data_IF_101328662488
#
_entry.id   IF_101328662488
#
_cell.length_a   1.000
_cell.length_b   1.000
_cell.length_c   1.000
_cell.angle_alpha   90.00
_cell.angle_beta   90.00
_cell.angle_gamma   90.00
#
_symmetry.space_group_name_H-M   'P 1'
#
loop_
_entity.id
_entity.type
_entity.pdbx_description
1 polymer ?
#
# COMPACT_ATOMS: atom_id res chain seq x y z
N UNK A 1 -44.57 -2.34 30.21
CA UNK A 1 -45.33 -2.43 28.10
C UNK A 1 -44.29 -2.13 27.25
N UNK A 2 -43.43 -2.49 26.60
CA UNK A 2 -42.85 -2.59 25.49
C UNK A 2 -41.38 -1.70 25.35
N UNK A 3 -40.30 -1.95 25.52
CA UNK A 3 -40.04 -2.38 24.05
C UNK A 3 -38.51 -3.44 24.39
N UNK A 4 -39.11 -4.63 24.08
CA UNK A 4 -37.58 -5.89 24.29
C UNK A 4 -38.05 -6.46 22.67
N UNK A 5 -36.85 -5.61 21.58
CA UNK A 5 -37.13 -5.68 20.67
C UNK A 5 -35.17 -5.09 19.70
N UNK A 6 -35.04 -6.44 19.57
CA UNK A 6 -33.47 -5.82 18.17
C UNK A 6 -32.07 -6.20 19.04
N UNK A 7 -31.89 -7.09 19.95
CA UNK A 7 -30.87 -8.07 18.99
C UNK A 7 -31.04 -8.31 17.39
N UNK A 8 -30.06 -7.68 17.09
CA UNK A 8 -29.74 -7.86 15.30
C UNK A 8 -28.41 -8.69 15.25
N UNK A 9 -28.82 -9.71 15.48
CA UNK A 9 -27.41 -10.95 14.75
C UNK A 9 -27.02 -10.43 13.58
N UNK A 10 -26.26 -10.12 13.70
CA UNK A 10 -25.19 -9.44 12.41
C UNK A 10 -24.57 -10.90 11.84
N UNK A 11 -25.51 -11.53 11.06
CA UNK A 11 -24.79 -12.92 10.10
C UNK A 11 -24.23 -12.35 9.10
N UNK A 12 -22.91 -12.04 9.14
CA UNK A 12 -22.12 -11.61 8.41
C UNK A 12 -21.98 -12.49 7.40
N UNK A 13 -22.42 -12.96 6.28
CA UNK A 13 -22.31 -13.36 5.15
C UNK A 13 -21.07 -13.93 4.70
N UNK A 14 -20.37 -14.89 5.24
CA UNK A 14 -19.30 -15.64 4.59
C UNK A 14 -18.41 -15.94 3.81
N UNK A 15 -17.26 -14.95 3.67
CA UNK A 15 -16.84 -15.42 2.15
C UNK A 15 -16.59 -16.73 1.90
N UNK A 16 -16.96 -17.30 0.90
CA UNK A 16 -16.57 -18.71 0.71
C UNK A 16 -14.84 -19.05 0.91
N UNK A 17 -15.06 -20.47 1.73
CA UNK A 17 -13.62 -20.98 2.01
C UNK A 17 -13.80 -21.76 0.69
N UNK A 18 -12.26 -21.77 0.37
CA UNK A 18 -11.61 -22.48 -0.46
C UNK A 18 -10.22 -23.53 -0.41
N UNK A 19 -10.99 -24.58 -0.85
CA UNK A 19 -10.18 -26.31 -0.04
C UNK A 19 -8.99 -26.18 -1.18
N UNK A 20 -7.81 -26.41 -0.95
CA UNK A 20 -6.54 -26.41 -1.53
C UNK A 20 -5.80 -27.69 -0.81
N UNK A 21 -5.87 -28.05 -1.92
CA UNK A 21 -4.97 -29.71 -1.76
C UNK A 21 -3.63 -29.60 -1.11
N UNK A 22 -3.15 -30.21 0.12
CA UNK A 22 -1.85 -30.49 0.62
C UNK A 22 -1.62 -31.83 -0.16
N UNK A 23 -0.74 -31.71 -1.24
CA UNK A 23 0.28 -32.69 -1.86
C UNK A 23 1.41 -33.17 -1.10
N UNK A 24 0.93 -34.02 -0.14
CA UNK A 24 1.73 -35.08 0.57
C UNK A 24 2.78 -36.23 -0.49
N UNK A 25 3.26 -36.32 -0.69
CA UNK A 25 4.20 -36.87 -1.68
C UNK A 25 4.69 -38.25 -1.04
N UNK A 26 3.66 -39.61 -1.09
CA UNK A 26 4.27 -40.71 -1.68
C UNK A 26 5.56 -41.09 -2.16
N UNK A 27 6.54 -41.66 -1.78
CA UNK A 27 7.88 -42.20 -2.58
C UNK A 27 7.44 -42.79 -3.79
N UNK A 28 8.17 -42.39 -4.82
CA UNK A 28 8.51 -43.52 -5.74
C UNK A 28 7.97 -42.66 -7.55
N UNK A 29 8.34 -42.44 -7.75
CA UNK A 29 8.04 -42.14 -9.30
C UNK A 29 7.74 -40.19 -9.54
N UNK A 30 8.80 -39.45 -10.26
CA UNK A 30 8.49 -38.21 -10.08
C UNK A 30 7.94 -37.57 -11.50
N UNK A 31 6.36 -37.21 -11.60
CA UNK A 31 5.93 -36.13 -12.10
C UNK A 31 6.11 -34.81 -11.65
N UNK A 32 6.10 -33.60 -11.82
CA UNK A 32 6.17 -32.75 -11.20
C UNK A 32 4.91 -32.19 -10.72
N UNK A 33 4.56 -32.12 -9.65
CA UNK A 33 3.49 -32.26 -9.21
C UNK A 33 3.13 -30.73 -8.96
N UNK A 34 1.97 -30.41 -10.01
CA UNK A 34 1.41 -29.05 -10.25
C UNK A 34 0.91 -28.55 -8.90
N UNK A 35 1.23 -27.52 -7.97
CA UNK A 35 0.75 -27.24 -7.18
C UNK A 35 -1.01 -26.83 -7.01
N UNK A 36 -1.31 -27.07 -6.15
CA UNK A 36 -2.90 -27.56 -6.10
C UNK A 36 -3.34 -26.01 -5.78
N UNK A 37 -3.87 -25.56 -7.10
CA UNK A 37 -4.67 -24.47 -6.86
C UNK A 37 -6.34 -24.53 -6.44
N UNK A 38 -6.73 -23.92 -5.70
CA UNK A 38 -8.05 -23.76 -5.59
C UNK A 38 -8.98 -22.51 -6.28
N UNK A 39 -10.08 -22.46 -6.72
CA UNK A 39 -10.96 -21.44 -7.42
C UNK A 39 -11.52 -20.73 -6.26
N UNK A 40 -11.98 -19.53 -6.20
CA UNK A 40 -12.81 -18.68 -4.91
C UNK A 40 -13.43 -17.37 -6.25
N UNK A 41 -14.13 -16.86 -5.09
CA UNK A 41 -14.82 -15.79 -5.83
C UNK A 41 -14.69 -14.40 -4.78
N UNK A 42 -14.92 -13.47 -5.15
CA UNK A 42 -15.35 -12.02 -4.57
C UNK A 42 -16.66 -11.67 -4.44
N UNK A 43 -16.92 -10.65 -3.48
CA UNK A 43 -18.31 -10.35 -3.26
C UNK A 43 -19.16 -10.08 -4.96
N UNK A 44 -18.04 -9.53 -5.78
CA UNK A 44 -18.62 -9.35 -7.52
C UNK A 44 -18.75 -10.56 -8.28
N UNK A 45 -18.54 -11.37 -7.91
CA UNK A 45 -18.28 -13.00 -8.68
C UNK A 45 -17.36 -13.13 -9.23
N UNK A 46 -16.54 -12.14 -9.09
CA UNK A 46 -14.86 -12.74 -9.95
C UNK A 46 -13.79 -13.62 -9.29
N UNK A 47 -13.39 -14.19 -10.54
CA UNK A 47 -12.55 -15.49 -10.31
C UNK A 47 -10.99 -14.88 -9.72
N UNK A 48 -10.83 -15.35 -8.40
CA UNK A 48 -9.88 -15.37 -7.99
C UNK A 48 -8.82 -17.55 -7.64
N UNK A 49 -7.96 -17.59 -7.75
CA UNK A 49 -7.36 -18.63 -7.17
C UNK A 49 -6.07 -18.38 -6.30
N UNK A 50 -6.41 -19.42 -5.26
CA UNK A 50 -5.62 -19.80 -3.66
C UNK A 50 -4.93 -20.92 -4.30
N UNK A 51 -3.17 -20.62 -4.02
CA UNK A 51 -2.54 -22.09 -3.70
C UNK A 51 -1.53 -21.78 -2.43
N UNK A 52 -1.80 -23.04 -1.91
CA UNK A 52 -0.62 -23.76 -1.04
C UNK A 52 0.71 -23.56 -1.30
N UNK A 53 1.60 -22.92 -0.37
CA UNK A 53 3.45 -23.07 -0.46
C UNK A 53 3.68 -23.98 0.88
N UNK A 54 3.98 -24.94 0.58
CA UNK A 54 4.81 -26.19 1.73
C UNK A 54 6.28 -26.33 1.23
N UNK A 55 6.76 -25.49 0.56
CA UNK A 55 8.38 -25.55 0.60
C UNK A 55 8.94 -24.95 1.12
N UNK A 56 8.51 -24.13 2.07
CA UNK A 56 9.15 -23.06 3.16
C UNK A 56 9.23 -24.10 4.51
N UNK A 57 9.79 -23.26 4.94
CA UNK A 57 9.48 -23.38 6.62
C UNK A 57 8.12 -23.22 7.40
N UNK A 58 7.43 -22.31 6.57
CA UNK A 58 6.11 -21.68 7.39
C UNK A 58 5.51 -21.84 5.53
N UNK A 59 3.60 -22.30 6.05
CA UNK A 59 2.70 -22.05 4.96
C UNK A 59 2.80 -20.80 4.58
N UNK A 60 2.78 -20.49 2.94
CA UNK A 60 2.16 -19.53 2.41
C UNK A 60 1.16 -19.82 1.72
N UNK A 61 0.54 -19.00 1.31
CA UNK A 61 -0.76 -19.12 0.41
C UNK A 61 -0.60 -18.24 -0.28
N UNK A 62 -0.70 -17.77 -1.43
CA UNK A 62 -0.63 -17.51 -2.78
C UNK A 62 -2.32 -17.08 -3.56
N UNK A 63 -2.19 -15.82 -3.71
CA UNK A 63 -3.74 -15.43 -4.27
C UNK A 63 -3.26 -14.47 -5.57
N UNK A 64 -3.90 -15.33 -6.42
CA UNK A 64 -4.13 -14.63 -7.68
C UNK A 64 -5.48 -14.37 -8.47
N UNK A 65 -5.63 -13.48 -9.21
CA UNK A 65 -6.94 -12.33 -9.61
C UNK A 65 -6.50 -13.11 -11.25
N UNK A 66 -7.90 -14.20 -11.39
CA UNK A 66 -7.92 -14.51 -12.80
C UNK A 66 -8.50 -13.68 -13.80
N UNK A 67 -9.15 -12.18 -13.67
CA UNK A 67 -9.93 -11.99 -14.33
C UNK A 67 -9.43 -10.42 -14.37
N UNK A 68 -8.15 -10.53 -14.80
CA UNK A 68 -7.44 -9.03 -15.12
C UNK A 68 -8.00 -8.20 -16.54
N UNK A 69 -8.45 -8.94 -17.57
CA UNK A 69 -9.15 -7.97 -18.70
C UNK A 69 -10.34 -8.06 -18.47
N UNK A 70 -11.17 -8.06 -17.03
CA UNK A 70 -12.35 -7.41 -16.91
C UNK A 70 -12.36 -6.01 -16.40
N UNK A 71 -10.50 -5.82 -15.94
CA UNK A 71 -10.79 -4.25 -15.48
C UNK A 71 -10.03 -3.71 -16.32
N UNK A 72 -11.78 -2.07 -16.73
CA UNK A 72 -11.52 -1.58 -17.71
C UNK A 72 -10.02 -0.89 -18.36
N UNK A 73 -9.72 -0.21 -19.47
CA UNK A 73 -8.45 0.09 -20.01
C UNK A 73 -8.42 1.70 -19.17
N UNK A 74 -7.15 2.31 -18.69
CA UNK A 74 -7.17 3.21 -18.07
C UNK A 74 -7.48 3.09 -16.92
N UNK A 75 -7.66 2.25 -16.25
CA UNK A 75 -8.57 1.84 -14.78
C UNK A 75 -7.68 0.83 -14.30
N UNK A 76 -7.89 0.87 -12.65
CA UNK A 76 -6.78 -0.34 -12.03
C UNK A 76 -8.08 -0.15 -11.34
N UNK A 77 -8.46 -1.53 -10.26
CA UNK A 77 -8.71 -2.47 -9.35
C UNK A 77 -8.11 -2.43 -7.80
N UNK A 78 -8.39 -1.36 -6.83
CA UNK A 78 -7.54 -1.92 -5.57
C UNK A 78 -8.60 -3.02 -5.04
N UNK A 79 -8.14 -4.16 -4.83
CA UNK A 79 -8.60 -5.15 -3.63
C UNK A 79 -7.99 -5.49 -2.35
N UNK A 80 -8.43 -5.38 -1.16
CA UNK A 80 -8.22 -5.88 0.31
C UNK A 80 -8.70 -6.86 0.61
N UNK A 81 -8.01 -7.48 1.52
CA UNK A 81 -8.41 -9.05 1.87
C UNK A 81 -7.67 -9.51 3.16
N UNK A 82 -8.47 -10.10 3.82
CA UNK A 82 -7.73 -10.88 5.38
C UNK A 82 -7.90 -12.57 4.64
N UNK A 83 -7.04 -13.55 4.79
CA UNK A 83 -6.83 -14.54 4.07
C UNK A 83 -6.46 -15.99 5.88
N UNK A 84 -7.12 -16.45 6.08
CA UNK A 84 -7.31 -17.32 6.75
C UNK A 84 -6.99 -18.73 7.04
N UNK A 85 -6.27 -19.51 7.71
CA UNK A 85 -5.74 -20.98 7.24
C UNK A 85 -7.00 -21.90 8.83
N UNK A 86 -8.24 -22.94 8.06
CA UNK A 86 -8.88 -22.96 9.12
C UNK A 86 -8.41 -24.41 9.66
N UNK A 87 -7.93 -24.26 10.81
CA UNK A 87 -7.49 -25.91 11.36
C UNK A 87 -8.61 -26.05 12.32
N UNK A 88 -8.67 -27.22 12.98
CA UNK A 88 -9.75 -28.04 13.82
C UNK A 88 -9.00 -27.79 15.44
N UNK A 89 -9.46 -27.13 15.98
CA UNK A 89 -8.93 -27.21 17.51
C UNK A 89 -8.30 -28.54 18.23
N UNK A 90 -7.13 -28.72 18.82
CA UNK A 90 -7.03 -29.58 19.78
C UNK A 90 -7.87 -29.76 20.94
N UNK A 91 -8.68 -30.83 21.40
CA UNK A 91 -9.70 -31.39 22.25
C UNK A 91 -11.20 -31.26 22.01
N UNK A 92 -11.18 -30.16 21.57
CA UNK A 92 -12.85 -29.88 21.24
C UNK A 92 -13.15 -30.18 19.54
N UNK A 93 -11.98 -30.03 18.43
CA UNK A 93 -12.68 -30.49 17.63
C UNK A 93 -13.73 -29.24 16.52
N UNK A 94 -13.89 -28.14 17.34
CA UNK A 94 -14.39 -26.71 16.51
C UNK A 94 -13.22 -26.34 15.80
N UNK A 95 -13.98 -26.08 14.63
CA UNK A 95 -13.57 -25.14 13.72
C UNK A 95 -12.92 -23.85 13.88
N UNK A 96 -11.36 -23.32 13.98
CA UNK A 96 -10.52 -22.01 14.08
C UNK A 96 -10.06 -21.48 13.40
N UNK A 97 -9.95 -20.10 12.63
CA UNK A 97 -9.60 -19.36 11.49
C UNK A 97 -8.45 -18.64 12.36
N UNK A 98 -7.35 -19.12 11.68
CA UNK A 98 -5.65 -18.58 11.65
C UNK A 98 -5.39 -17.68 11.26
N UNK A 99 -5.40 -16.57 10.85
CA UNK A 99 -5.25 -15.23 10.49
C UNK A 99 -3.81 -14.96 9.45
N UNK A 100 -3.35 -14.91 8.67
CA UNK A 100 -2.28 -14.75 8.20
C UNK A 100 -1.50 -13.35 8.45
N UNK A 101 -0.20 -13.81 8.52
CA UNK A 101 0.89 -12.23 9.14
C UNK A 101 0.67 -11.08 8.15
N UNK A 102 0.70 -10.14 8.71
CA UNK A 102 0.88 -8.80 8.15
C UNK A 102 -0.67 -8.64 7.26
N UNK A 103 -1.54 -9.10 7.70
CA UNK A 103 -2.80 -8.96 7.24
C UNK A 103 -3.09 -7.41 8.03
N UNK A 104 -4.43 -6.34 7.26
CA UNK A 104 -5.28 -6.78 5.65
C UNK A 104 -3.84 -7.05 4.99
N UNK A 105 -4.52 -7.71 3.80
CA UNK A 105 -3.39 -7.70 2.33
C UNK A 105 -3.76 -6.74 1.58
N UNK A 106 -3.38 -5.89 0.46
CA UNK A 106 -3.51 -5.27 -0.45
C UNK A 106 -3.33 -5.32 -1.93
N UNK A 107 -3.92 -5.71 -2.69
CA UNK A 107 -2.98 -5.39 -4.60
C UNK A 107 -3.85 -4.34 -5.16
N UNK A 108 -2.89 -3.87 -6.19
CA UNK A 108 -3.61 -3.10 -7.53
C UNK A 108 -3.72 -3.94 -8.51
N UNK A 109 -4.55 -3.82 -9.48
CA UNK A 109 -4.59 -4.77 -10.63
C UNK A 109 -5.27 -4.11 -11.64
N UNK A 110 -4.86 -4.21 -13.06
CA UNK A 110 -4.48 -3.25 -14.15
C UNK A 110 -4.81 -4.11 -15.53
N UNK A 111 -5.28 -3.87 -16.33
CA UNK A 111 -6.15 -4.82 -18.02
C UNK A 111 -5.07 -5.28 -18.29
N UNK A 112 -3.89 -4.37 -18.83
CA UNK A 112 -2.67 -5.08 -19.86
C UNK A 112 -1.61 -5.65 -18.72
N UNK A 113 -1.63 -6.19 -17.12
CA UNK A 113 -0.30 -6.58 -15.91
C UNK A 113 -0.74 -8.05 -16.36
N UNK A 114 0.69 -8.38 -15.49
CA UNK A 114 0.96 -9.54 -15.05
C UNK A 114 0.31 -9.88 -13.26
N UNK A 115 -0.36 -10.91 -12.91
CA UNK A 115 -0.24 -11.30 -11.51
C UNK A 115 0.40 -12.51 -11.54
N UNK A 116 1.75 -11.33 -10.51
CA UNK A 116 2.85 -12.45 -9.80
C UNK A 116 2.15 -13.04 -8.63
N UNK A 117 1.13 -13.25 -8.04
CA UNK A 117 0.66 -13.07 -6.91
C UNK A 117 0.89 -12.65 -5.62
N UNK A 118 -0.43 -12.82 -4.83
CA UNK A 118 0.10 -12.20 -2.98
C UNK A 118 0.71 -12.78 -2.48
N UNK A 119 1.98 -13.19 -2.25
CA UNK A 119 2.37 -14.24 -1.22
C UNK A 119 2.22 -13.83 0.38
N UNK A 120 1.30 -14.60 1.02
CA UNK A 120 1.29 -13.94 2.37
C UNK A 120 1.38 -15.67 3.33
N UNK A 121 2.21 -15.28 4.38
CA UNK A 121 2.90 -15.88 5.25
C UNK A 121 2.06 -16.13 6.38
N UNK A 122 1.35 -17.58 6.96
CA UNK A 122 1.12 -18.02 8.61
C UNK A 122 2.15 -18.09 9.10
N UNK A 123 1.72 -17.96 10.70
CA UNK A 123 2.11 -18.49 11.63
C UNK A 123 2.64 -20.18 12.13
N UNK A 124 1.94 -20.88 11.15
CA UNK A 124 2.40 -22.33 11.21
C UNK A 124 3.15 -23.15 10.25
N UNK A 125 3.67 -23.53 10.67
CA UNK A 125 4.96 -24.37 10.32
C UNK A 125 4.49 -25.42 9.32
N UNK A 126 4.97 -26.20 8.29
CA UNK A 126 4.75 -26.38 7.41
C UNK A 126 5.22 -28.13 8.42
N UNK A 127 6.31 -28.25 9.11
CA UNK A 127 6.32 -29.74 10.27
C UNK A 127 4.91 -29.61 10.95
N UNK A 128 4.76 -28.75 11.62
CA UNK A 128 3.86 -29.03 12.37
C UNK A 128 2.13 -29.77 11.37
N UNK A 129 2.37 -28.79 10.00
CA UNK A 129 1.01 -29.09 9.04
C UNK A 129 1.13 -30.71 9.16
N UNK A 130 2.18 -31.25 8.95
CA UNK A 130 2.63 -32.95 8.28
C UNK A 130 2.48 -33.54 9.73
N UNK A 131 3.70 -33.28 10.76
CA UNK A 131 3.34 -34.17 12.02
C UNK A 131 1.65 -34.18 12.78
N UNK A 132 0.86 -32.75 12.59
CA UNK A 132 -0.63 -32.95 12.99
C UNK A 132 -1.56 -32.91 11.41
N UNK A 133 -1.72 -33.60 10.57
CA UNK A 133 -2.27 -33.28 9.57
C UNK A 133 -3.48 -33.85 9.96
N UNK A 134 -4.31 -34.52 11.23
CA UNK A 134 -5.32 -34.65 11.45
C UNK A 134 -6.45 -32.70 11.90
N UNK A 135 -6.34 -31.79 12.41
CA UNK A 135 -5.79 -30.73 12.44
C UNK A 135 -6.11 -29.68 11.39
N UNK A 136 -5.39 -29.98 10.11
CA UNK A 136 -4.79 -29.19 9.10
C UNK A 136 -5.85 -29.65 8.14
N UNK A 137 -5.89 -30.83 7.33
CA UNK A 137 -6.16 -31.31 6.66
C UNK A 137 -7.42 -32.12 6.55
N UNK A 138 -8.21 -32.05 5.62
CA UNK A 138 -9.54 -33.19 5.42
C UNK A 138 -9.38 -34.23 5.60
N UNK A 139 -10.24 -34.53 5.52
CA UNK A 139 -10.41 -36.51 5.11
C UNK A 139 -9.63 -36.46 3.47
N UNK A 140 -9.67 -35.68 2.49
CA UNK A 140 -9.13 -35.81 1.51
C UNK A 140 -7.86 -35.40 1.17
N UNK A 141 -7.34 -34.64 2.32
CA UNK A 141 -5.94 -33.91 2.32
C UNK A 141 -5.78 -32.32 2.22
N UNK A 142 -6.93 -32.30 2.24
CA UNK A 142 -7.09 -30.57 1.57
C UNK A 142 -6.63 -29.62 2.75
N UNK A 143 -6.14 -28.68 2.76
CA UNK A 143 -6.51 -27.14 3.50
C UNK A 143 -7.57 -26.71 3.59
N UNK A 144 -7.85 -26.22 4.35
CA UNK A 144 -9.17 -25.33 4.20
C UNK A 144 -8.89 -23.95 4.45
N UNK A 145 -8.88 -22.63 3.69
CA UNK A 145 -8.28 -21.29 3.24
C UNK A 145 -9.62 -20.63 3.29
N UNK A 146 -10.01 -19.50 4.04
CA UNK A 146 -11.10 -18.74 4.08
C UNK A 146 -10.61 -17.59 3.92
N UNK A 147 -11.28 -16.83 2.63
CA UNK A 147 -10.71 -15.27 2.09
C UNK A 147 -12.16 -14.66 2.63
N UNK A 148 -11.56 -13.47 3.43
CA UNK A 148 -12.43 -12.14 3.67
C UNK A 148 -12.52 -11.17 2.70
N UNK A 149 -13.10 -10.64 1.78
CA UNK A 149 -12.72 -9.66 0.77
C UNK A 149 -13.45 -8.41 1.50
N UNK A 150 -12.42 -7.67 2.08
CA UNK A 150 -12.77 -6.35 2.91
C UNK A 150 -13.14 -5.23 2.12
N UNK A 151 -12.83 -4.36 0.76
CA UNK A 151 -12.21 -3.46 0.08
C UNK A 151 -12.35 -3.93 -1.69
N UNK A 152 -13.20 -3.23 -2.26
CA UNK A 152 -12.71 -3.58 -3.80
C UNK A 152 -13.36 -2.27 -4.55
N UNK A 153 -12.40 -1.64 -4.97
CA UNK A 153 -12.60 -0.21 -5.39
C UNK A 153 -12.18 0.07 -7.51
N UNK A 154 -12.87 0.76 -8.20
CA UNK A 154 -12.30 0.81 -9.40
C UNK A 154 -11.85 1.92 -9.55
N UNK A 155 -10.48 2.13 -9.53
CA UNK A 155 -10.41 3.38 -9.95
C UNK A 155 -9.77 4.10 -11.33
N UNK A 156 -9.74 5.63 -11.41
CA UNK A 156 -9.35 6.04 -12.72
C UNK A 156 -7.90 6.26 -12.57
N UNK A 157 -7.16 5.87 -13.89
CA UNK A 157 -6.23 6.33 -13.96
C UNK A 157 -4.83 4.80 -13.56
N UNK A 158 -4.06 4.27 -14.51
CA UNK A 158 -4.08 3.06 -14.38
C UNK A 158 -2.36 3.09 -13.98
N UNK A 159 -2.17 4.27 -13.65
CA UNK A 159 -0.79 4.71 -12.82
C UNK A 159 -1.03 4.77 -10.96
N UNK A 160 -2.10 4.39 -10.66
CA UNK A 160 -2.04 5.19 -9.55
C UNK A 160 -1.50 3.55 -8.59
N UNK A 161 -0.15 3.82 -7.79
CA UNK A 161 0.60 2.99 -6.48
C UNK A 161 0.60 3.24 -5.55
N UNK A 162 0.31 2.31 -4.62
CA UNK A 162 0.43 2.28 -3.22
C UNK A 162 1.03 3.65 -2.60
N UNK A 163 2.33 3.95 -3.13
CA UNK A 163 3.02 4.74 -3.11
C UNK A 163 2.93 6.08 -2.84
N UNK A 164 2.18 6.46 -4.15
CA UNK A 164 1.74 7.23 -4.71
C UNK A 164 0.97 8.78 -3.76
N UNK A 165 0.27 8.20 -2.67
CA UNK A 165 -0.21 8.80 -1.44
C UNK A 165 0.95 8.98 -0.54
N UNK A 166 1.82 8.53 -0.18
CA UNK A 166 2.90 8.74 0.58
C UNK A 166 4.22 9.70 -0.20
N UNK A 167 4.42 9.87 -1.54
CA UNK A 167 5.08 10.26 -2.09
C UNK A 167 3.97 12.09 -2.22
N UNK A 168 2.59 11.73 -2.99
CA UNK A 168 1.80 13.12 -2.37
C UNK A 168 2.13 14.11 -1.13
N UNK A 169 1.95 12.91 -0.21
CA UNK A 169 1.96 13.89 1.05
C UNK A 169 3.52 14.10 1.33
N UNK A 170 4.82 13.44 1.04
CA UNK A 170 6.10 14.21 0.99
C UNK A 170 6.27 15.05 0.31
N UNK A 171 5.82 15.07 -0.86
CA UNK A 171 6.25 16.16 -1.92
C UNK A 171 4.90 17.54 -1.14
N UNK A 172 3.94 17.62 -0.75
CA UNK A 172 3.19 18.45 -0.31
C UNK A 172 4.05 18.95 1.30
N UNK A 173 4.44 18.18 2.05
CA UNK A 173 5.64 18.44 3.17
C UNK A 173 6.48 19.20 2.86
N UNK A 174 7.55 18.95 1.72
CA UNK A 174 8.88 19.07 1.35
C UNK A 174 8.51 20.68 0.61
N UNK A 175 6.93 20.74 -0.21
CA UNK A 175 7.12 22.19 -0.57
C UNK A 175 6.59 23.40 -0.06
N UNK A 176 5.95 22.85 1.72
CA UNK A 176 6.03 23.72 2.26
C UNK A 176 7.02 24.19 3.18
N UNK A 177 8.23 23.26 3.85
CA UNK A 177 9.32 23.34 4.34
C UNK A 177 10.31 24.36 3.36
N UNK A 178 10.36 23.78 1.93
CA UNK A 178 10.93 25.35 1.01
C UNK A 178 10.27 26.51 1.15
N UNK A 179 8.70 26.38 1.22
CA UNK A 179 8.38 27.62 0.93
C UNK A 179 8.61 28.56 2.47
N UNK A 180 8.81 27.71 3.76
CA UNK A 180 9.07 28.79 5.30
C UNK A 180 10.50 28.65 4.95
N UNK A 181 11.42 28.15 4.13
CA UNK A 181 12.60 28.65 4.45
C UNK A 181 13.36 29.58 3.73
N UNK A 182 11.96 29.92 2.23
CA UNK A 182 12.51 30.85 1.25
C UNK A 182 12.09 31.96 2.03
N UNK A 183 11.10 32.15 3.08
CA UNK A 183 10.40 32.52 3.90
C UNK A 183 11.52 33.85 4.77
N UNK A 184 12.28 33.01 5.44
CA UNK A 184 12.86 32.82 6.34
C UNK A 184 14.39 33.56 5.84
N UNK A 185 14.68 33.02 4.94
CA UNK A 185 15.79 33.53 4.15
C UNK A 185 15.60 35.08 3.76
N UNK A 186 14.99 35.09 2.92
CA UNK A 186 14.18 36.96 2.73
C UNK A 186 14.38 37.78 3.71
N UNK A 187 13.65 37.50 4.40
CA UNK A 187 13.79 38.11 5.95
C UNK A 187 15.25 37.88 6.72
N UNK A 188 15.75 37.57 6.59
CA UNK A 188 17.42 37.38 6.86
C UNK A 188 18.19 38.31 5.78
N UNK A 189 17.90 37.99 4.70
CA UNK A 189 18.26 39.37 3.53
C UNK A 189 18.13 40.63 3.69
N UNK A 190 16.67 41.06 4.57
CA UNK A 190 16.31 41.95 4.61
C UNK A 190 16.77 42.61 6.29
N UNK A 191 17.19 41.71 6.71
CA UNK A 191 18.19 42.08 8.19
C UNK A 191 19.09 42.66 8.03
N UNK A 192 20.30 41.69 7.32
CA UNK A 192 21.63 41.72 6.61
C UNK A 192 21.90 43.41 6.19
N UNK A 193 20.57 43.52 4.83
CA UNK A 193 20.89 44.54 3.98
C UNK A 193 20.34 46.27 5.04
N UNK A 194 19.50 45.91 6.13
CA UNK A 194 19.26 46.71 7.18
C UNK A 194 20.45 47.32 7.61
N UNK A 195 21.12 46.15 8.39
CA UNK A 195 22.13 46.78 9.13
C UNK A 195 23.19 47.14 8.27
N UNK A 196 23.23 46.72 6.99
CA UNK A 196 24.80 47.27 6.34
C UNK A 196 24.63 48.91 6.26
N UNK A 197 23.16 49.01 5.91
CA UNK A 197 22.82 50.45 5.52
C UNK A 197 22.62 50.93 6.76
N UNK A 198 22.67 50.59 8.04
CA UNK A 198 23.01 51.17 9.18
C UNK A 198 24.61 51.29 9.78
N UNK A 199 25.22 50.16 9.73
CA UNK A 199 26.51 50.43 9.74
C UNK A 199 27.42 51.94 8.47
N UNK A 200 27.24 52.02 7.23
CA UNK A 200 27.47 52.77 6.28
C UNK A 200 26.99 54.02 6.79
N UNK A 201 25.79 54.38 7.38
CA UNK A 201 25.55 55.52 8.13
C UNK A 201 26.14 56.08 8.95
N UNK A 202 26.44 55.09 9.68
CA UNK A 202 27.21 55.59 11.39
C UNK A 202 28.50 55.66 10.91
N UNK A 203 29.28 54.77 10.26
CA UNK A 203 30.49 55.11 8.97
C UNK A 203 30.57 56.70 8.55
N UNK A 204 29.80 57.06 7.92
CA UNK A 204 29.77 58.52 7.13
C UNK A 204 29.57 59.32 8.01
N UNK A 205 28.98 59.08 8.63
CA UNK A 205 29.06 60.42 10.34
C UNK A 205 30.72 60.66 10.56
N UNK A 206 31.30 60.41 10.33
CA UNK A 206 32.78 60.58 10.06
C UNK A 206 33.35 60.97 8.98
N UNK A 207 32.84 61.07 7.61
CA UNK A 207 33.39 61.78 6.64
C UNK A 207 32.01 62.87 5.37
N UNK A 208 32.52 63.99 5.05
CA UNK A 208 30.98 64.21 4.47
C UNK A 208 30.96 63.72 3.26
N UNK A 209 29.44 63.61 3.09
CA UNK A 209 28.90 62.90 1.68
C UNK A 209 29.11 63.05 0.16
N UNK A 210 29.09 62.49 -0.48
CA UNK A 210 28.42 62.36 -1.85
C UNK A 210 27.56 61.15 -2.46
N UNK A 211 26.18 61.87 -2.38
CA UNK A 211 25.12 61.44 -2.70
C UNK A 211 24.69 60.22 -3.81
N UNK A 212 24.99 59.14 -4.05
CA UNK A 212 24.09 57.74 -5.20
C UNK A 212 23.27 58.00 -5.60
N UNK A 213 22.54 58.08 -6.47
CA UNK A 213 20.83 57.84 -6.61
C UNK A 213 20.48 56.46 -6.79
N UNK A 214 18.72 56.96 -5.76
CA UNK A 214 17.92 55.28 -6.10
C UNK A 214 18.13 54.53 -7.03
N UNK A 215 18.32 55.29 -7.94
CA UNK A 215 17.63 54.47 -9.14
C UNK A 215 18.30 52.79 -9.58
N UNK A 216 19.89 53.17 -8.91
CA UNK A 216 20.67 51.98 -9.22
C UNK A 216 19.94 50.74 -8.37
N UNK A 217 19.58 50.87 -7.33
CA UNK A 217 18.96 49.87 -6.09
C UNK A 217 17.61 48.83 -6.32
N UNK A 218 16.90 49.85 -7.05
CA UNK A 218 15.79 49.37 -7.47
C UNK A 218 16.18 48.07 -9.08
N UNK A 219 16.90 48.09 -9.97
CA UNK A 219 17.75 47.78 -10.48
C UNK A 219 18.11 46.39 -10.54
N UNK A 220 18.84 46.26 -9.68
CA UNK A 220 19.33 44.64 -8.74
C UNK A 220 18.31 43.67 -8.36
N UNK A 221 17.43 44.56 -7.90
CA UNK A 221 16.33 43.83 -7.02
C UNK A 221 15.69 42.78 -8.25
N UNK A 222 15.15 43.87 -9.34
CA UNK A 222 14.25 43.11 -10.38
C UNK A 222 14.88 42.31 -10.90
N UNK A 223 16.23 42.64 -11.46
CA UNK A 223 16.97 41.23 -12.12
C UNK A 223 16.95 40.05 -11.66
N UNK A 224 16.75 39.86 -10.36
CA UNK A 224 16.59 38.65 -9.25
C UNK A 224 15.75 37.88 -9.37
N UNK A 225 14.68 38.94 -9.77
CA UNK A 225 13.30 38.04 -9.22
C UNK A 225 13.06 37.20 -11.31
N UNK A 226 13.61 37.97 -12.15
CA UNK A 226 13.55 37.59 -13.50
C UNK A 226 13.76 35.97 -13.30
N UNK A 227 15.44 35.89 -13.21
CA UNK A 227 16.21 34.58 -13.13
C UNK A 227 15.55 33.38 -12.58
N UNK A 228 14.48 33.76 -11.58
CA UNK A 228 13.74 33.01 -10.69
C UNK A 228 12.55 32.00 -11.22
N UNK A 229 11.71 32.83 -11.89
CA UNK A 229 10.63 32.82 -12.67
C UNK A 229 10.60 32.02 -14.20
N UNK A 230 11.52 30.99 -14.57
CA UNK A 230 11.38 30.75 -15.33
C UNK A 230 12.07 28.92 -14.90
N UNK A 231 10.94 27.77 -14.64
CA UNK A 231 10.58 26.61 -14.79
C UNK A 231 8.95 26.40 -14.21
N UNK A 232 8.02 27.13 -15.03
CA UNK A 232 6.72 26.49 -14.53
C UNK A 232 6.45 25.85 -15.65
N UNK A 233 6.62 25.38 -16.65
CA UNK A 233 6.14 25.06 -17.97
C UNK A 233 7.00 23.74 -18.79
N UNK A 234 7.28 22.47 -17.68
CA UNK A 234 7.46 21.55 -18.58
C UNK A 234 7.01 20.53 -17.99
N UNK A 235 6.53 19.22 -18.38
CA UNK A 235 5.68 18.09 -17.85
C UNK A 235 4.34 18.27 -17.40
N UNK A 236 3.59 18.44 -18.27
CA UNK A 236 2.09 18.04 -18.93
C UNK A 236 2.31 16.26 -19.34
#
# INVERSE_FOLDING_TARGET
QLDAARERTWATEAGRAAQVPATATPLAGVEPCVPATANCYDREKQAWCVEADLEGERLRLKLYYAELQHIPVGHLRYVAWNAYLVRRQPGSGARESVLALRAPHSSYYVHDGMDVAVVMETDVSVRQIRESAGMYLDGAGNLTVHVEWLESQLLFGATYHKYDDIARTQCHQMKREIAALQAENYNLERQVFSYQKSISYASARGQPSEDLPDDYYASTVRRLSETQSLSESEYA
#
